data_IF_931683339161
#
_entry.id   IF_931683339161
#
_cell.length_a   1.000
_cell.length_b   1.000
_cell.length_c   1.000
_cell.angle_alpha   90.00
_cell.angle_beta   90.00
_cell.angle_gamma   90.00
#
_symmetry.space_group_name_H-M   'P 1'
#
loop_
_entity.id
_entity.type
_entity.pdbx_description
1 polymer ?
#
# COMPACT_ATOMS: atom_id res chain seq x y z
N UNK A 1 54.25 21.52 28.51
CA UNK A 1 55.15 20.34 29.18
C UNK A 1 55.91 20.83 30.46
N UNK A 2 55.57 20.62 31.45
CA UNK A 2 56.60 20.93 32.70
C UNK A 2 57.66 19.50 32.42
N UNK A 3 58.78 19.58 33.46
CA UNK A 3 59.87 18.89 33.91
C UNK A 3 59.55 18.93 35.07
N UNK A 4 59.40 17.69 35.83
CA UNK A 4 59.99 16.99 37.35
C UNK A 4 60.89 17.73 37.68
N UNK A 5 61.64 18.04 38.65
CA UNK A 5 63.06 17.84 39.03
C UNK A 5 63.88 16.73 39.07
N UNK A 6 64.13 16.39 37.58
CA UNK A 6 65.10 15.27 37.44
C UNK A 6 65.14 14.90 35.75
N UNK A 7 64.64 15.62 34.83
CA UNK A 7 64.88 15.69 33.64
C UNK A 7 63.50 14.73 32.83
N UNK A 8 62.98 14.09 33.55
CA UNK A 8 61.32 13.33 33.16
C UNK A 8 60.62 14.20 32.65
N UNK A 9 59.45 14.15 31.66
CA UNK A 9 58.57 14.64 31.47
C UNK A 9 57.68 14.12 32.12
N UNK A 10 56.85 15.20 32.61
CA UNK A 10 55.19 14.89 33.37
C UNK A 10 54.28 14.59 32.16
N UNK A 11 53.51 13.51 32.13
CA UNK A 11 53.13 13.10 31.29
C UNK A 11 51.43 13.37 31.79
N UNK A 12 50.34 13.46 30.89
CA UNK A 12 49.21 14.15 31.61
C UNK A 12 48.23 13.20 32.22
N UNK A 13 48.82 11.82 31.84
CA UNK A 13 48.52 10.51 32.73
C UNK A 13 49.09 10.45 34.25
N UNK A 14 49.90 11.56 34.68
CA UNK A 14 50.61 11.72 35.85
C UNK A 14 49.31 13.05 37.05
N UNK A 15 49.07 13.39 36.00
CA UNK A 15 48.03 14.54 36.80
C UNK A 15 46.93 14.62 36.52
N UNK A 16 46.29 13.68 35.76
CA UNK A 16 44.72 13.72 34.96
C UNK A 16 44.31 12.36 34.43
N UNK A 17 43.00 11.82 35.35
CA UNK A 17 42.20 10.90 34.49
C UNK A 17 42.28 10.94 32.31
N UNK A 18 42.89 10.33 31.89
CA UNK A 18 42.62 10.58 30.41
C UNK A 18 41.93 8.89 30.00
N UNK A 19 40.42 9.62 29.59
CA UNK A 19 39.75 8.70 29.25
C UNK A 19 38.43 9.49 28.29
N UNK A 20 38.34 8.20 26.98
CA UNK A 20 37.49 8.59 25.64
C UNK A 20 36.05 8.84 26.79
N UNK A 21 35.42 9.80 26.69
CA UNK A 21 34.28 9.97 27.28
C UNK A 21 33.25 10.65 25.89
N UNK A 22 31.81 10.56 26.74
CA UNK A 22 30.66 10.97 25.67
C UNK A 22 31.05 12.98 25.80
N UNK A 23 30.70 13.66 24.71
CA UNK A 23 30.72 14.84 24.57
C UNK A 23 29.80 15.19 25.41
N UNK A 24 29.82 16.36 26.29
CA UNK A 24 28.91 17.07 26.92
C UNK A 24 28.51 17.98 26.66
N UNK A 25 27.31 18.46 26.37
CA UNK A 25 26.12 18.32 27.08
C UNK A 25 25.90 17.17 26.17
N UNK A 26 24.99 15.37 26.73
CA UNK A 26 24.48 14.81 26.30
C UNK A 26 23.28 15.39 25.26
N UNK A 27 23.04 15.42 23.95
CA UNK A 27 22.28 16.05 23.43
C UNK A 27 20.98 14.90 23.28
N UNK A 28 21.37 13.52 23.53
CA UNK A 28 20.71 12.39 23.28
C UNK A 28 21.29 10.48 23.28
N UNK A 29 19.90 10.14 23.80
CA UNK A 29 20.18 8.65 24.22
C UNK A 29 19.46 7.79 22.89
N UNK A 30 19.85 6.52 23.01
CA UNK A 30 19.37 5.39 21.84
C UNK A 30 19.32 4.42 22.92
N UNK A 31 18.22 3.23 22.48
CA UNK A 31 17.65 1.55 22.88
C UNK A 31 16.99 1.17 22.08
N UNK A 32 17.60 -0.31 22.35
CA UNK A 32 16.53 -1.49 21.67
C UNK A 32 16.39 -2.57 23.16
N UNK A 33 15.32 -2.61 23.00
CA UNK A 33 14.32 -3.27 24.11
C UNK A 33 14.90 -3.59 25.53
N UNK A 34 14.71 -2.54 25.45
CA UNK A 34 15.16 -1.52 26.88
C UNK A 34 16.66 -1.29 27.12
N UNK A 35 17.69 -1.89 25.79
CA UNK A 35 19.22 -1.62 26.33
C UNK A 35 20.18 -0.59 25.61
N UNK A 36 20.74 0.28 26.10
CA UNK A 36 21.34 0.92 25.57
C UNK A 36 21.96 0.87 24.24
N UNK A 37 21.82 1.05 23.20
CA UNK A 37 22.14 1.06 21.77
C UNK A 37 22.80 2.51 21.36
N UNK A 38 23.22 2.18 19.76
CA UNK A 38 23.72 2.88 18.70
C UNK A 38 22.73 2.70 17.81
N UNK A 39 21.76 4.22 17.51
CA UNK A 39 21.08 3.77 16.07
C UNK A 39 21.66 4.31 15.43
N UNK A 40 21.85 3.83 14.16
CA UNK A 40 22.23 4.20 13.26
C UNK A 40 20.86 4.06 11.70
N UNK A 41 20.52 5.58 11.15
CA UNK A 41 19.54 5.97 9.97
C UNK A 41 20.43 6.10 8.68
N UNK A 42 19.93 5.31 8.01
CA UNK A 42 20.76 5.29 6.64
C UNK A 42 19.39 5.59 5.93
N UNK A 43 19.49 6.82 5.22
CA UNK A 43 19.09 7.43 4.15
C UNK A 43 19.19 7.02 2.43
N UNK A 44 18.38 6.75 1.79
CA UNK A 44 18.68 6.78 0.56
C UNK A 44 18.68 7.64 -0.85
N UNK A 45 19.20 7.70 -1.80
CA UNK A 45 18.86 8.90 -3.13
C UNK A 45 17.57 8.47 -3.54
N UNK A 46 16.82 9.70 -3.71
CA UNK A 46 15.68 9.45 -4.38
C UNK A 46 15.71 8.02 -5.54
N UNK A 47 16.64 8.15 -6.22
CA UNK A 47 16.30 7.07 -7.57
C UNK A 47 16.62 5.72 -7.25
N UNK A 48 17.16 5.28 -6.07
CA UNK A 48 17.35 4.10 -5.68
C UNK A 48 16.30 3.54 -5.20
N UNK A 49 16.44 1.87 -5.61
CA UNK A 49 15.61 1.08 -5.32
C UNK A 49 15.66 1.00 -3.41
N UNK A 50 15.12 0.76 -3.25
CA UNK A 50 14.38 0.53 -1.73
C UNK A 50 15.02 -1.10 -1.50
N UNK A 51 14.57 -1.85 -1.92
CA UNK A 51 14.38 -3.06 -1.94
C UNK A 51 15.94 -3.87 -2.11
N UNK A 52 16.44 -3.35 -3.18
CA UNK A 52 17.73 -3.66 -3.64
C UNK A 52 18.99 -3.17 -2.60
N UNK A 53 18.43 -1.99 -2.31
CA UNK A 53 19.55 -1.33 -1.66
C UNK A 53 19.67 -2.08 -0.15
N UNK A 54 18.15 -2.15 0.60
CA UNK A 54 18.06 -2.91 1.77
C UNK A 54 18.75 -4.17 1.96
N UNK A 55 19.12 -5.01 0.54
CA UNK A 55 19.49 -6.21 0.30
C UNK A 55 20.85 -6.35 0.94
N UNK A 56 21.33 -5.26 -0.07
CA UNK A 56 22.92 -5.04 -0.15
C UNK A 56 23.33 -4.23 1.27
N UNK A 57 22.54 -3.98 1.83
CA UNK A 57 23.06 -3.47 3.06
C UNK A 57 22.73 -4.71 4.20
N UNK A 58 22.05 -5.13 4.11
CA UNK A 58 22.04 -6.14 5.24
C UNK A 58 22.85 -7.38 4.93
N UNK A 59 23.38 -7.86 3.78
CA UNK A 59 24.40 -8.79 3.35
C UNK A 59 25.84 -8.29 3.90
N UNK A 60 26.20 -6.78 3.73
CA UNK A 60 26.76 -6.24 4.36
C UNK A 60 27.26 -6.21 5.61
N UNK A 61 26.06 -5.77 6.75
CA UNK A 61 25.58 -6.02 8.28
C UNK A 61 26.49 -7.10 8.35
N UNK A 62 25.79 -8.06 7.63
CA UNK A 62 26.06 -9.98 8.29
C UNK A 62 27.69 -9.83 8.14
N UNK A 63 27.83 -9.50 6.99
CA UNK A 63 29.85 -9.59 6.99
C UNK A 63 30.09 -9.16 8.27
N UNK A 64 30.37 -7.66 8.23
CA UNK A 64 30.12 -6.74 9.45
C UNK A 64 30.37 -7.72 10.80
N UNK A 65 29.06 -8.28 11.01
CA UNK A 65 28.94 -9.55 12.28
C UNK A 65 29.61 -10.30 12.98
N UNK A 66 30.67 -10.82 11.79
CA UNK A 66 31.23 -11.69 12.02
C UNK A 66 32.63 -11.16 12.46
N UNK A 67 33.20 -9.80 12.17
CA UNK A 67 34.18 -9.18 12.79
C UNK A 67 34.45 -8.68 14.08
N UNK A 68 32.80 -7.87 14.63
CA UNK A 68 32.62 -7.37 15.53
C UNK A 68 32.83 -8.35 16.53
N UNK A 69 33.41 -7.85 18.16
CA UNK A 69 33.34 -8.28 18.85
C UNK A 69 32.21 -9.19 19.61
N UNK A 70 32.17 -10.48 20.25
CA UNK A 70 30.58 -11.24 20.56
C UNK A 70 29.80 -10.35 21.30
N UNK A 71 30.36 -9.77 22.02
CA UNK A 71 28.87 -8.27 23.29
C UNK A 71 28.92 -7.61 22.24
N UNK A 72 28.86 -7.25 20.56
CA UNK A 72 28.44 -6.19 20.00
C UNK A 72 27.60 -7.20 19.07
N UNK A 73 26.16 -7.19 18.90
CA UNK A 73 25.10 -7.19 18.11
C UNK A 73 24.79 -5.98 17.40
N UNK A 74 24.54 -6.73 16.24
CA UNK A 74 23.80 -5.43 14.89
C UNK A 74 22.18 -6.17 14.46
N UNK A 75 21.68 -5.17 15.05
CA UNK A 75 19.66 -5.21 14.92
C UNK A 75 19.34 -4.61 13.66
N UNK A 76 18.83 -5.24 12.98
CA UNK A 76 17.93 -4.77 11.73
C UNK A 76 16.78 -4.45 11.57
N UNK A 77 16.17 -5.39 12.66
CA UNK A 77 14.38 -5.33 13.16
C UNK A 77 13.85 -4.11 13.20
N UNK A 78 14.36 -3.18 13.49
CA UNK A 78 13.99 -1.90 13.85
C UNK A 78 12.89 -1.30 12.78
N UNK A 79 13.10 -0.49 11.96
CA UNK A 79 11.99 -0.14 11.17
C UNK A 79 13.06 -0.49 9.74
N UNK A 80 12.15 -1.00 8.95
CA UNK A 80 12.67 -1.22 7.17
C UNK A 80 11.59 -0.47 6.37
N UNK A 81 11.49 0.23 5.42
CA UNK A 81 10.99 0.28 4.49
C UNK A 81 10.27 -0.27 3.95
N UNK A 82 11.38 -1.15 2.86
CA UNK A 82 11.38 -2.53 2.65
C UNK A 82 10.08 -3.61 3.19
N UNK A 83 10.39 -4.02 4.52
CA UNK A 83 9.10 -4.74 4.95
C UNK A 83 7.56 -4.16 4.29
N UNK A 84 7.22 -2.95 4.45
CA UNK A 84 6.21 -2.07 3.87
C UNK A 84 5.75 -2.50 2.61
N UNK A 85 7.29 -2.50 1.71
CA UNK A 85 6.95 -2.81 -0.04
C UNK A 85 6.96 -3.97 0.05
N UNK A 86 7.65 -5.01 0.75
CA UNK A 86 7.51 -6.25 0.22
C UNK A 86 5.83 -7.01 0.92
N UNK A 87 5.35 -6.66 2.32
CA UNK A 87 3.94 -7.36 2.49
C UNK A 87 3.08 -6.53 1.49
N UNK A 88 3.32 -4.82 0.87
CA UNK A 88 2.48 -4.87 -0.11
C UNK A 88 2.42 -5.39 -1.63
N UNK A 89 3.88 -5.63 -2.05
CA UNK A 89 3.81 -6.66 -2.89
C UNK A 89 3.03 -8.06 -3.08
N UNK A 90 3.16 -8.67 -1.12
CA UNK A 90 3.25 -9.89 -1.23
C UNK A 90 1.23 -10.14 -1.59
N UNK A 91 1.02 -8.96 -0.54
CA UNK A 91 -0.76 -8.93 -0.48
C UNK A 91 -1.11 -8.71 -2.13
N UNK A 92 -0.53 -7.96 -2.94
CA UNK A 92 -0.98 -7.73 -4.64
C UNK A 92 -0.49 -9.71 -5.30
N UNK A 93 0.43 -10.05 -5.07
CA UNK A 93 0.40 -11.27 -5.63
C UNK A 93 -0.66 -12.02 -5.03
N UNK A 94 -0.64 -12.15 -3.64
CA UNK A 94 -1.71 -13.28 -3.17
C UNK A 94 -3.02 -12.70 -3.70
N UNK A 95 -3.92 -11.55 -4.17
CA UNK A 95 -4.61 -10.71 -4.38
C UNK A 95 -4.88 -11.42 -5.88
N UNK A 96 -3.99 -11.27 -6.73
CA UNK A 96 -3.41 -11.55 -8.34
C UNK A 96 -4.02 -13.32 -8.23
N UNK A 97 -3.07 -14.01 -7.30
CA UNK A 97 -3.50 -15.46 -7.33
C UNK A 97 -4.56 -16.28 -7.16
N UNK A 98 -5.34 -15.41 -6.06
CA UNK A 98 -6.50 -15.96 -5.48
C UNK A 98 -7.38 -15.06 -6.93
N UNK A 99 -7.65 -14.24 -7.20
CA UNK A 99 -8.47 -13.52 -8.44
C UNK A 99 -8.34 -14.12 -9.79
N UNK A 100 -6.90 -14.99 -9.74
CA UNK A 100 -6.73 -15.56 -11.31
C UNK A 100 -7.44 -17.34 -11.01
N UNK A 101 -7.18 -17.26 -9.49
CA UNK A 101 -8.17 -18.91 -8.95
C UNK A 101 -9.83 -18.54 -9.67
N UNK A 102 -10.19 -17.59 -9.19
CA UNK A 102 -11.62 -17.27 -9.23
C UNK A 102 -11.83 -16.96 -10.69
N UNK A 103 -11.31 -16.20 -11.31
CA UNK A 103 -11.48 -16.44 -13.01
C UNK A 103 -11.23 -17.60 -13.55
N UNK A 104 -10.78 -18.89 -13.49
CA UNK A 104 -10.44 -19.79 -13.46
C UNK A 104 -11.89 -20.34 -13.57
N UNK A 105 -12.18 -20.67 -12.86
CA UNK A 105 -13.53 -21.38 -12.08
C UNK A 105 -14.51 -20.68 -13.06
N UNK A 106 -14.58 -19.61 -12.65
CA UNK A 106 -15.70 -18.46 -13.45
C UNK A 106 -15.61 -18.78 -15.17
N UNK A 107 -14.62 -18.68 -15.74
CA UNK A 107 -14.55 -19.34 -16.70
C UNK A 107 -15.04 -20.89 -16.94
N UNK A 108 -14.62 -21.60 -16.50
CA UNK A 108 -15.06 -22.85 -16.77
C UNK A 108 -16.38 -23.16 -16.51
N UNK A 109 -17.44 -22.43 -15.44
CA UNK A 109 -18.70 -22.35 -15.04
C UNK A 109 -19.29 -22.11 -16.58
N UNK A 110 -19.24 -20.48 -17.24
CA UNK A 110 -19.54 -20.40 -18.36
C UNK A 110 -19.12 -21.14 -19.62
N UNK A 111 -17.91 -20.68 -19.87
CA UNK A 111 -17.81 -21.59 -20.95
C UNK A 111 -17.84 -23.18 -21.38
N UNK A 112 -17.91 -23.89 -20.17
CA UNK A 112 -18.34 -25.36 -20.41
C UNK A 112 -17.12 -25.77 -21.06
N UNK A 113 -16.19 -25.12 -21.68
CA UNK A 113 -15.28 -26.02 -22.70
C UNK A 113 -13.59 -25.46 -22.62
N UNK A 114 -12.65 -26.63 -22.07
CA UNK A 114 -11.85 -26.61 -21.91
C UNK A 114 -10.39 -25.80 -22.79
N UNK A 115 -11.28 -25.49 -23.93
CA UNK A 115 -9.95 -24.96 -25.24
C UNK A 115 -10.21 -23.72 -24.99
N UNK A 116 -11.25 -23.59 -24.89
CA UNK A 116 -11.41 -21.97 -24.24
C UNK A 116 -11.19 -21.30 -23.36
N UNK A 117 -11.10 -22.40 -22.33
CA UNK A 117 -10.69 -22.00 -21.00
C UNK A 117 -9.54 -21.62 -21.20
N UNK A 118 -8.58 -22.43 -22.06
CA UNK A 118 -7.59 -22.52 -22.00
C UNK A 118 -6.74 -21.01 -22.96
N UNK A 119 -7.43 -20.58 -23.70
CA UNK A 119 -6.89 -19.81 -24.50
C UNK A 119 -7.03 -18.57 -23.45
N UNK A 120 -8.20 -18.39 -22.79
CA UNK A 120 -8.48 -17.36 -22.42
C UNK A 120 -7.22 -17.03 -20.95
N UNK A 121 -6.98 -18.22 -20.16
CA UNK A 121 -6.20 -18.52 -19.61
C UNK A 121 -5.04 -17.91 -19.45
N UNK A 122 -4.12 -18.27 -20.74
CA UNK A 122 -2.90 -18.21 -21.52
C UNK A 122 -3.01 -16.74 -22.14
N UNK A 123 -4.03 -15.66 -22.34
CA UNK A 123 -3.84 -15.16 -23.05
C UNK A 123 -3.63 -13.66 -21.59
N UNK A 124 -4.05 -13.68 -20.57
CA UNK A 124 -4.03 -13.26 -19.17
C UNK A 124 -3.05 -12.87 -18.36
N UNK A 125 -1.89 -13.67 -18.51
CA UNK A 125 -0.30 -13.80 -18.30
C UNK A 125 0.51 -12.81 -19.12
N UNK A 126 -0.42 -13.27 -20.18
CA UNK A 126 0.75 -12.53 -21.67
C UNK A 126 0.48 -10.93 -21.56
N UNK A 127 -1.09 -10.69 -21.22
CA UNK A 127 -1.15 -9.03 -21.16
C UNK A 127 -0.53 -8.54 -20.29
N UNK A 128 -0.43 -9.66 -19.16
CA UNK A 128 0.30 -8.98 -17.69
C UNK A 128 1.97 -8.72 -17.82
N UNK A 129 2.60 -9.70 -18.49
CA UNK A 129 3.79 -9.81 -18.58
C UNK A 129 4.04 -8.81 -19.96
N UNK A 130 3.34 -8.79 -21.06
CA UNK A 130 3.39 -7.01 -21.94
C UNK A 130 3.45 -6.21 -21.28
N UNK A 131 2.54 -6.22 -20.08
CA UNK A 131 2.24 -4.81 -19.64
C UNK A 131 3.73 -4.22 -18.32
N UNK A 132 4.22 -5.49 -17.65
CA UNK A 132 5.25 -5.01 -17.47
C UNK A 132 6.54 -4.77 -17.42
N UNK A 133 6.54 -5.63 -19.05
CA UNK A 133 7.73 -4.82 -19.95
C UNK A 133 7.35 -4.00 -20.64
N UNK A 134 6.53 -3.29 -20.89
CA UNK A 134 5.53 -2.27 -21.22
C UNK A 134 6.43 -0.70 -20.55
N UNK A 135 6.05 -0.92 -19.15
CA UNK A 135 6.15 -0.67 -18.10
C UNK A 135 7.45 -0.06 -17.96
N UNK A 136 8.32 -1.21 -17.85
CA UNK A 136 9.63 -1.40 -17.75
C UNK A 136 10.58 0.02 -18.83
N UNK A 137 10.16 -0.53 -20.20
CA UNK A 137 10.38 0.23 -21.07
C UNK A 137 10.44 1.88 -20.95
N UNK A 138 9.25 2.32 -20.50
CA UNK A 138 8.67 3.33 -20.48
C UNK A 138 9.49 4.26 -19.07
N UNK A 139 10.35 3.27 -18.32
CA UNK A 139 11.23 3.79 -17.15
C UNK A 139 10.29 4.08 -16.01
N UNK A 140 9.17 3.44 -16.05
CA UNK A 140 8.60 3.28 -14.76
C UNK A 140 9.00 2.03 -13.64
N UNK A 141 9.13 2.27 -12.35
CA UNK A 141 9.83 1.27 -11.31
C UNK A 141 8.35 0.74 -10.96
N UNK A 142 8.53 -0.62 -10.56
CA UNK A 142 7.18 -1.76 -9.99
C UNK A 142 7.51 -0.71 -8.38
N UNK A 143 6.31 -0.24 -7.90
CA UNK A 143 5.44 0.07 -6.80
C UNK A 143 4.07 -0.17 -6.03
N UNK A 144 3.86 -0.36 -5.27
CA UNK A 144 2.73 -0.81 -4.94
C UNK A 144 1.15 -0.01 -5.25
N UNK A 145 1.58 1.20 -6.27
CA UNK A 145 0.58 2.07 -7.00
C UNK A 145 0.64 1.26 -8.33
N UNK A 146 1.73 1.18 -8.84
CA UNK A 146 1.79 1.12 -10.06
C UNK A 146 1.15 -1.23 -9.89
N UNK A 147 1.79 -1.88 -9.33
CA UNK A 147 0.79 -3.19 -9.09
C UNK A 147 -0.63 -2.65 -8.56
N UNK A 148 -1.11 -1.85 -7.81
CA UNK A 148 -2.40 -1.77 -7.65
C UNK A 148 -2.85 -0.96 -8.95
N UNK A 149 -3.03 -0.58 -9.45
CA UNK A 149 -3.42 -0.06 -10.85
C UNK A 149 -3.58 -1.78 -11.85
N UNK A 150 -2.26 -2.39 -11.51
CA UNK A 150 -1.93 -3.72 -12.35
C UNK A 150 -3.44 -4.91 -12.11
N UNK A 151 -3.49 -4.88 -10.89
CA UNK A 151 -4.76 -5.14 -10.26
C UNK A 151 -5.71 -5.09 -10.26
N UNK A 152 -6.21 -3.97 -10.37
CA UNK A 152 -7.48 -3.70 -10.84
C UNK A 152 -7.94 -3.41 -12.37
N UNK A 153 -6.73 -3.57 -13.33
CA UNK A 153 -6.78 -4.31 -14.92
C UNK A 153 -7.45 -5.89 -14.64
N UNK A 154 -6.93 -6.49 -13.82
CA UNK A 154 -6.82 -7.63 -14.10
C UNK A 154 -8.28 -7.89 -14.50
N UNK A 155 -9.76 -7.77 -13.77
CA UNK A 155 -11.19 -7.45 -14.14
C UNK A 155 -11.06 -7.73 -15.90
N UNK A 156 -10.99 -6.36 -16.32
CA UNK A 156 -11.21 -6.15 -17.72
C UNK A 156 -10.50 -7.09 -18.57
N UNK A 157 -8.97 -7.15 -18.25
CA UNK A 157 -8.00 -7.40 -19.29
C UNK A 157 -8.84 -9.04 -19.66
N UNK A 158 -9.45 -9.73 -18.26
CA UNK A 158 -10.67 -11.21 -18.85
C UNK A 158 -11.13 -11.11 -19.62
N UNK A 159 -12.07 -9.58 -19.48
CA UNK A 159 -13.21 -9.67 -20.49
C UNK A 159 -12.74 -9.37 -21.70
N UNK A 160 -11.85 -8.87 -22.28
CA UNK A 160 -11.81 -8.50 -23.85
C UNK A 160 -11.51 -9.85 -24.37
N UNK A 161 -10.37 -10.74 -23.62
CA UNK A 161 -10.44 -12.23 -24.07
C UNK A 161 -11.61 -13.03 -24.54
N UNK A 162 -12.24 -12.83 -23.34
CA UNK A 162 -13.59 -14.07 -23.26
C UNK A 162 -14.30 -13.72 -24.63
N UNK A 163 -14.55 -12.36 -24.67
CA UNK A 163 -15.71 -12.20 -25.91
C UNK A 163 -15.08 -12.37 -27.01
N UNK A 164 -14.45 -12.23 -27.24
CA UNK A 164 -13.29 -12.48 -28.84
C UNK A 164 -13.29 -14.11 -28.76
N UNK A 165 -13.01 -15.05 -28.12
CA UNK A 165 -12.60 -16.61 -27.97
C UNK A 165 -14.19 -16.85 -27.78
N UNK A 166 -15.35 -16.17 -26.94
CA UNK A 166 -17.00 -16.80 -27.63
C UNK A 166 -17.08 -16.39 -28.46
N UNK A 167 -17.41 -15.26 -29.49
CA UNK A 167 -17.49 -14.82 -30.10
C UNK A 167 -17.00 -16.04 -31.63
N UNK A 168 -15.46 -16.37 -31.58
CA UNK A 168 -14.85 -17.00 -32.42
C UNK A 168 -15.67 -18.56 -32.41
N UNK A 169 -15.75 -19.09 -31.12
CA UNK A 169 -16.34 -20.89 -30.84
C UNK A 169 -17.52 -20.66 -31.24
N UNK A 170 -18.47 -19.47 -30.94
CA UNK A 170 -20.20 -19.30 -31.53
C UNK A 170 -20.04 -19.89 -33.05
N UNK A 171 -19.00 -18.32 -34.12
CA UNK A 171 -19.31 -18.46 -35.32
C UNK A 171 -18.59 -19.59 -36.04
N UNK A 172 -17.72 -20.51 -35.30
CA UNK A 172 -16.92 -21.76 -35.79
C UNK A 172 -18.44 -22.70 -35.43
N UNK A 173 -18.82 -22.76 -34.96
CA UNK A 173 -19.94 -23.83 -34.39
C UNK A 173 -21.22 -23.34 -35.53
N UNK A 174 -21.32 -22.61 -35.62
CA UNK A 174 -22.54 -22.11 -36.84
C UNK A 174 -22.15 -22.46 -38.19
N UNK A 175 -20.56 -22.10 -38.30
CA UNK A 175 -20.25 -22.73 -39.62
C UNK A 175 -20.36 -23.90 -40.05
N UNK A 176 -20.05 -24.95 -39.08
CA UNK A 176 -20.13 -26.31 -39.07
C UNK A 176 -21.78 -26.71 -39.14
N UNK A 177 -22.69 -25.95 -38.47
CA UNK A 177 -24.13 -26.25 -39.07
C UNK A 177 -24.49 -26.07 -40.52
N UNK A 178 -23.31 -25.61 -41.22
CA UNK A 178 -23.94 -24.90 -42.70
C UNK A 178 -23.44 -26.54 -43.62
N UNK A 179 -24.55 -26.24 -45.07
CA UNK A 179 -24.36 -27.25 -45.79
C UNK A 179 -22.22 -27.33 -45.87
N UNK A 180 -22.23 -28.61 -46.79
CA UNK A 180 -20.62 -28.63 -46.63
C UNK A 180 -19.94 -27.63 -47.79
N UNK A 181 -21.05 -27.37 -49.05
CA UNK A 181 -20.69 -26.16 -50.09
C UNK A 181 -20.66 -24.51 -49.46
N UNK A 182 -21.35 -24.17 -48.35
CA UNK A 182 -21.01 -23.04 -48.22
C UNK A 182 -20.28 -22.79 -46.57
N UNK A 183 -19.99 -23.66 -46.61
CA UNK A 183 -18.70 -23.54 -45.02
C UNK A 183 -17.43 -22.99 -45.11
N UNK A 184 -17.02 -21.59 -44.89
CA UNK A 184 -15.91 -21.13 -44.64
C UNK A 184 -14.61 -22.04 -44.41
N UNK A 185 -13.70 -21.48 -44.38
CA UNK A 185 -12.37 -21.98 -43.78
C UNK A 185 -12.15 -21.60 -42.71
N UNK A 186 -11.65 -22.28 -41.79
CA UNK A 186 -11.16 -21.94 -40.02
C UNK A 186 -10.93 -20.66 -40.34
N UNK A 187 -9.84 -20.28 -41.16
CA UNK A 187 -9.18 -19.00 -40.80
C UNK A 187 -10.30 -17.42 -41.51
N UNK A 188 -10.85 -18.12 -42.36
CA UNK A 188 -12.03 -17.12 -42.76
C UNK A 188 -12.75 -16.74 -41.28
N UNK A 189 -13.58 -17.57 -41.14
CA UNK A 189 -14.26 -17.55 -39.66
C UNK A 189 -13.85 -17.08 -38.76
N UNK A 190 -12.68 -17.70 -37.74
CA UNK A 190 -12.02 -16.85 -37.32
C UNK A 190 -11.75 -15.02 -37.12
N UNK A 191 -11.41 -14.98 -38.73
CA UNK A 191 -10.81 -13.55 -38.77
C UNK A 191 -12.15 -12.82 -39.13
N UNK A 192 -13.37 -13.26 -39.46
CA UNK A 192 -14.49 -12.49 -39.61
C UNK A 192 -15.20 -12.44 -38.07
N UNK A 193 -14.94 -13.02 -36.87
CA UNK A 193 -15.34 -13.38 -35.91
C UNK A 193 -14.23 -12.22 -35.01
N UNK A 194 -13.55 -12.45 -35.27
CA UNK A 194 -12.79 -11.27 -34.33
C UNK A 194 -12.42 -9.76 -35.12
N UNK A 195 -12.57 -9.81 -35.91
CA UNK A 195 -12.98 -8.12 -37.33
C UNK A 195 -14.48 -8.12 -36.39
N UNK A 196 -15.59 -9.00 -35.93
CA UNK A 196 -17.00 -8.12 -35.25
C UNK A 196 -16.56 -7.79 -34.44
N UNK A 197 -15.80 -8.23 -32.94
CA UNK A 197 -15.92 -7.49 -31.85
C UNK A 197 -14.85 -6.08 -31.87
N UNK A 198 -13.67 -6.25 -32.77
CA UNK A 198 -12.61 -5.44 -32.82
C UNK A 198 -12.98 -3.91 -32.53
N UNK A 199 -13.74 -3.56 -33.17
CA UNK A 199 -14.20 -2.08 -33.16
C UNK A 199 -15.21 -1.98 -31.30
N UNK A 200 -15.94 -2.60 -30.91
CA UNK A 200 -16.78 -2.48 -29.40
C UNK A 200 -15.17 -2.88 -28.32
N UNK A 201 -14.80 -3.72 -28.86
CA UNK A 201 -13.16 -3.81 -27.78
C UNK A 201 -12.68 -2.05 -27.86
N UNK A 202 -12.29 -1.65 -28.81
CA UNK A 202 -11.15 -0.92 -29.08
C UNK A 202 -11.98 0.39 -28.36
N UNK A 203 -13.02 0.63 -29.01
CA UNK A 203 -14.28 1.54 -28.41
C UNK A 203 -14.75 1.46 -27.01
N UNK A 204 -14.31 0.43 -26.34
CA UNK A 204 -14.88 0.27 -24.31
C UNK A 204 -13.22 0.31 -23.91
N UNK A 205 -12.43 -0.33 -24.17
CA UNK A 205 -11.03 0.48 -24.16
C UNK A 205 -10.53 1.93 -24.27
N UNK A 206 -10.80 2.52 -24.78
CA UNK A 206 -10.69 4.13 -25.16
C UNK A 206 -11.06 4.84 -24.43
N UNK A 207 -12.87 4.37 -24.12
CA UNK A 207 -14.02 5.30 -23.05
C UNK A 207 -13.04 4.83 -21.66
N UNK A 208 -12.39 3.85 -21.52
CA UNK A 208 -11.91 3.21 -19.93
C UNK A 208 -10.81 4.45 -19.74
N UNK A 209 -10.06 4.04 -20.71
CA UNK A 209 -9.04 5.45 -20.87
C UNK A 209 -8.96 6.54 -20.62
N UNK A 210 -9.91 7.34 -21.15
CA UNK A 210 -10.69 8.52 -21.12
C UNK A 210 -11.40 8.96 -19.73
N UNK A 211 -11.79 7.72 -19.37
CA UNK A 211 -12.49 8.06 -17.85
C UNK A 211 -11.07 8.13 -16.71
N UNK A 212 -9.88 7.76 -17.07
CA UNK A 212 -9.10 8.03 -16.38
C UNK A 212 -7.99 9.25 -16.53
N UNK A 213 -8.41 9.88 -17.66
CA UNK A 213 -7.79 10.94 -17.96
C UNK A 213 -7.34 12.11 -16.71
N UNK A 214 -8.73 12.61 -15.97
CA UNK A 214 -8.97 13.51 -15.18
C UNK A 214 -7.90 13.01 -13.96
N UNK A 215 -7.25 12.04 -13.83
CA UNK A 215 -6.13 11.79 -12.80
C UNK A 215 -4.76 12.28 -13.01
N UNK A 216 -4.78 12.42 -14.16
CA UNK A 216 -3.26 13.00 -14.69
C UNK A 216 -3.54 14.70 -14.69
N UNK A 217 -4.54 15.25 -14.27
CA UNK A 217 -4.22 16.69 -13.56
C UNK A 217 -4.49 16.71 -12.24
N UNK A 218 -4.75 15.82 -11.37
CA UNK A 218 -4.07 16.10 -10.34
C UNK A 218 -3.01 16.64 -9.57
N UNK A 219 -2.94 17.52 -8.82
CA UNK A 219 -1.64 18.23 -8.73
C UNK A 219 -1.01 17.78 -6.99
N UNK A 220 -0.11 17.93 -6.86
CA UNK A 220 0.16 17.77 -5.53
C UNK A 220 0.50 16.51 -4.93
N UNK A 221 0.50 16.01 -3.75
CA UNK A 221 0.86 14.45 -3.42
C UNK A 221 -0.08 13.46 -4.06
N UNK A 222 -1.65 14.41 -4.16
CA UNK A 222 -2.47 12.78 -4.65
C UNK A 222 -2.47 12.34 -6.11
N UNK A 223 -1.61 13.60 -7.23
CA UNK A 223 -1.06 13.13 -8.40
C UNK A 223 0.08 12.44 -8.30
N UNK A 224 1.23 12.82 -7.78
CA UNK A 224 2.15 11.79 -7.44
C UNK A 224 1.40 10.59 -7.51
N UNK A 225 0.84 10.14 -6.45
CA UNK A 225 0.55 8.87 -5.83
C UNK A 225 -0.32 8.00 -6.90
N UNK A 226 -1.54 8.36 -7.60
CA UNK A 226 -2.64 8.17 -8.23
C UNK A 226 -2.07 8.07 -9.70
N UNK A 227 -0.71 9.05 -10.01
CA UNK A 227 -0.71 9.11 -11.71
C UNK A 227 0.10 7.92 -12.10
N UNK A 228 0.91 7.19 -11.17
CA UNK A 228 1.35 5.91 -11.42
C UNK A 228 0.57 4.59 -11.43
N UNK A 229 -0.46 4.82 -10.63
CA UNK A 229 -1.51 3.97 -10.96
C UNK A 229 -2.38 3.62 -12.32
N UNK A 230 -2.79 5.16 -12.57
CA UNK A 230 -3.45 5.55 -13.69
C UNK A 230 -2.71 5.00 -14.88
N UNK A 231 -1.58 5.18 -15.24
CA UNK A 231 -0.75 4.69 -16.38
C UNK A 231 -0.64 3.42 -16.40
N UNK A 232 -0.20 2.57 -14.97
CA UNK A 232 0.13 1.11 -14.90
C UNK A 232 -1.66 0.61 -15.36
N UNK A 233 -2.52 0.73 -15.39
CA UNK A 233 -3.91 0.75 -15.48
C UNK A 233 -4.23 0.86 -17.04
N UNK A 234 -4.11 1.92 -18.18
CA UNK A 234 -3.90 2.26 -19.06
C UNK A 234 -3.08 1.20 -19.71
N UNK A 235 -1.64 1.38 -19.45
CA UNK A 235 -0.78 0.40 -19.93
C UNK A 235 -1.13 -1.19 -19.97
N UNK A 236 -1.61 -1.08 -19.30
CA UNK A 236 -2.59 -2.88 -19.10
C UNK A 236 -3.61 -3.61 -19.89
N UNK A 237 -4.32 -2.25 -19.85
CA UNK A 237 -5.48 -2.64 -20.84
C UNK A 237 -4.70 -2.16 -22.00
N UNK A 238 -4.25 -1.23 -22.99
CA UNK A 238 -3.60 -1.28 -24.07
C UNK A 238 -3.11 -2.50 -24.51
N UNK A 239 -2.00 -3.13 -23.67
CA UNK A 239 -1.30 -4.58 -23.56
C UNK A 239 -2.37 -5.90 -23.76
N UNK A 240 -3.58 -5.47 -23.05
CA UNK A 240 -4.69 -6.55 -23.40
C UNK A 240 -5.23 -6.22 -24.54
N UNK A 241 -5.53 -5.35 -25.21
CA UNK A 241 -6.19 -5.46 -26.18
C UNK A 241 -5.71 -5.43 -27.60
N UNK A 242 -4.11 -5.19 -27.05
CA UNK A 242 -3.16 -6.05 -28.19
C UNK A 242 -2.93 -7.46 -28.18
N UNK A 243 -2.78 -8.05 -27.02
CA UNK A 243 -3.18 -9.22 -27.14
C UNK A 243 -4.34 -10.53 -27.63
N UNK A 244 -5.35 -9.39 -27.21
CA UNK A 244 -6.53 -9.61 -27.93
C UNK A 244 -6.84 -9.78 -29.34
N UNK A 245 -6.41 -8.35 -29.97
CA UNK A 245 -6.63 -8.59 -31.48
C UNK A 245 -5.44 -9.32 -31.90
N UNK A 246 -4.68 -9.85 -31.32
CA UNK A 246 -3.30 -10.54 -32.10
C UNK A 246 -3.31 -12.04 -31.57
N UNK A 247 -3.04 -12.24 -30.44
CA UNK A 247 -2.49 -13.52 -29.87
C UNK A 247 -3.80 -14.43 -29.72
N UNK A 248 -4.92 -13.68 -30.02
CA UNK A 248 -6.42 -14.65 -29.04
C UNK A 248 -6.69 -15.27 -30.36
N UNK A 249 -7.18 -14.39 -31.48
CA UNK A 249 -7.41 -15.38 -32.62
C UNK A 249 -6.57 -16.46 -33.17
N UNK A 250 -5.16 -15.92 -33.18
CA UNK A 250 -3.67 -16.69 -33.65
C UNK A 250 -4.51 -18.47 -33.21
N UNK A 251 -4.44 -18.34 -31.48
CA UNK A 251 -4.95 -19.75 -30.42
C UNK A 251 -6.23 -20.04 -30.72
N UNK A 252 -7.40 -19.12 -31.11
CA UNK A 252 -8.78 -20.31 -31.60
C UNK A 252 -8.29 -20.73 -32.53
N UNK A 253 -7.40 -20.00 -33.88
CA UNK A 253 -7.37 -21.09 -34.61
C UNK A 253 -6.48 -22.06 -34.84
N UNK A 254 -5.65 -22.40 -33.98
CA UNK A 254 -4.93 -23.74 -33.75
C UNK A 254 -5.58 -24.90 -32.37
N UNK A 255 -6.65 -24.17 -31.84
CA UNK A 255 -7.14 -24.68 -30.49
C UNK A 255 -8.32 -25.39 -31.13
N UNK A 256 -9.64 -24.22 -31.51
CA UNK A 256 -10.69 -24.69 -31.70
C UNK A 256 -11.04 -25.00 -33.46
N UNK A 257 -9.84 -25.43 -34.51
CA UNK A 257 -9.77 -25.44 -35.15
C UNK A 257 -9.41 -27.42 -35.61
N UNK A 258 -9.05 -27.67 -34.79
CA UNK A 258 -8.58 -28.68 -34.72
C UNK A 258 -9.79 -30.06 -34.79
N UNK A 259 -10.87 -29.34 -34.20
CA UNK A 259 -11.96 -30.45 -34.30
C UNK A 259 -12.43 -31.66 -35.11
N UNK A 260 -11.72 -32.63 -35.49
CA UNK A 260 -12.07 -33.89 -36.80
C UNK A 260 -12.70 -34.62 -36.38
N UNK A 261 -13.17 -34.72 -35.10
CA UNK A 261 -13.85 -36.23 -34.48
C UNK A 261 -14.13 -35.69 -32.78
N UNK A 262 -15.60 -35.06 -32.92
CA UNK A 262 -16.66 -35.32 -32.14
C UNK A 262 -18.31 -35.10 -32.52
N UNK A 263 -18.51 -35.11 -33.48
CA UNK A 263 -20.22 -34.85 -34.26
C UNK A 263 -21.18 -35.18 -32.71
N UNK A 264 -21.98 -34.22 -32.97
CA UNK A 264 -23.19 -34.37 -32.20
C UNK A 264 -23.57 -34.60 -30.60
N UNK A 265 -22.85 -33.36 -29.85
CA UNK A 265 -23.30 -32.96 -28.63
C UNK A 265 -23.78 -31.52 -28.94
N UNK A 266 -24.74 -31.05 -29.52
CA UNK A 266 -25.38 -29.81 -29.74
C UNK A 266 -24.46 -28.91 -27.92
N UNK A 267 -24.06 -28.12 -28.46
CA UNK A 267 -23.01 -27.37 -28.00
C UNK A 267 -24.59 -26.15 -26.81
N UNK A 268 -25.01 -27.53 -25.68
CA UNK A 268 -25.88 -27.36 -24.71
C UNK A 268 -25.01 -26.15 -23.99
N UNK A 269 -25.42 -25.15 -23.55
CA UNK A 269 -25.13 -24.13 -23.16
C UNK A 269 -24.73 -24.52 -22.14
N UNK A 270 -23.46 -24.15 -21.19
CA UNK A 270 -23.59 -24.42 -19.56
C UNK A 270 -24.68 -24.51 -18.82
N UNK A 271 -25.15 -25.36 -18.24
CA UNK A 271 -26.40 -25.01 -17.14
C UNK A 271 -26.66 -24.09 -16.43
N UNK A 272 -25.21 -23.58 -15.79
CA UNK A 272 -25.31 -21.88 -15.28
C UNK A 272 -25.66 -21.13 -16.54
N UNK A 273 -25.15 -20.73 -17.60
CA UNK A 273 -25.56 -20.08 -18.77
C UNK A 273 -26.85 -20.21 -18.89
N UNK A 274 -27.39 -21.64 -19.15
CA UNK A 274 -28.92 -21.98 -19.58
C UNK A 274 -29.84 -21.18 -18.82
N UNK A 275 -29.27 -21.54 -17.32
CA UNK A 275 -30.59 -20.99 -16.26
C UNK A 275 -30.29 -19.73 -15.51
N UNK A 276 -28.94 -18.84 -16.12
CA UNK A 276 -29.45 -17.78 -16.19
C UNK A 276 -30.02 -16.67 -16.97
N UNK A 277 -30.07 -17.10 -18.21
CA UNK A 277 -30.38 -17.22 -19.49
C UNK A 277 -31.95 -17.07 -19.65
N UNK A 278 -32.35 -17.98 -18.50
CA UNK A 278 -34.07 -18.32 -18.39
C UNK A 278 -34.59 -17.20 -17.33
N UNK A 279 -33.47 -16.99 -16.82
CA UNK A 279 -34.15 -15.95 -15.29
C UNK A 279 -34.07 -14.64 -15.82
N UNK A 280 -32.78 -14.06 -16.46
CA UNK A 280 -32.91 -13.48 -17.13
C UNK A 280 -33.79 -12.42 -18.37
N UNK A 281 -34.46 -13.67 -18.85
CA UNK A 281 -35.63 -13.23 -19.81
C UNK A 281 -36.70 -12.76 -19.26
N UNK A 282 -37.15 -13.86 -18.13
CA UNK A 282 -38.47 -13.71 -17.24
C UNK A 282 -37.99 -11.87 -16.95
N UNK A 283 -36.73 -12.09 -16.06
CA UNK A 283 -36.75 -10.15 -15.58
C UNK A 283 -36.57 -9.63 -16.73
N UNK A 284 -36.02 -9.42 -18.05
CA UNK A 284 -36.17 -8.65 -18.95
C UNK A 284 -37.49 -8.28 -19.55
N UNK A 285 -38.74 -9.30 -19.99
CA UNK A 285 -39.80 -9.95 -20.18
C UNK A 285 -40.36 -8.47 -18.73
N UNK A 286 -40.79 -8.92 -17.50
CA UNK A 286 -40.97 -8.29 -16.15
C UNK A 286 -40.49 -6.40 -16.47
N UNK A 287 -39.03 -5.84 -16.42
CA UNK A 287 -38.96 -4.71 -17.11
C UNK A 287 -39.07 -4.15 -18.15
N UNK A 288 -39.27 -4.69 -19.03
CA UNK A 288 -40.27 -4.15 -20.63
C UNK A 288 -41.69 -3.85 -20.13
N UNK A 289 -42.27 -4.61 -19.43
CA UNK A 289 -43.44 -4.67 -19.12
C UNK A 289 -43.80 -3.08 -18.83
N UNK A 290 -42.98 -3.08 -16.97
CA UNK A 290 -43.11 -1.98 -16.15
C UNK A 290 -42.11 -0.56 -16.35
N UNK A 291 -42.11 -0.26 -17.71
CA UNK A 291 -40.59 0.49 -18.11
C UNK A 291 -40.82 1.80 -16.64
N UNK A 292 -42.20 2.08 -17.09
CA UNK A 292 -42.40 3.61 -16.17
C UNK A 292 -41.79 3.06 -14.53
N UNK A 293 -42.50 2.10 -13.51
CA UNK A 293 -41.73 1.60 -12.71
C UNK A 293 -40.19 1.47 -12.14
N UNK A 294 -39.62 0.86 -13.31
CA UNK A 294 -38.05 0.49 -13.55
C UNK A 294 -37.74 2.08 -13.37
N UNK A 295 -37.87 3.12 -14.42
CA UNK A 295 -37.48 4.82 -14.90
C UNK A 295 -37.64 4.92 -13.29
N UNK A 296 -38.82 5.04 -13.08
CA UNK A 296 -39.05 5.54 -11.45
C UNK A 296 -37.94 5.13 -10.35
N UNK A 297 -38.13 4.18 -10.18
CA UNK A 297 -36.66 3.10 -9.56
C UNK A 297 -35.55 3.73 -9.55
N UNK A 298 -34.83 3.72 -10.83
CA UNK A 298 -33.85 4.01 -10.96
C UNK A 298 -33.25 5.55 -10.40
N UNK A 299 -34.43 6.73 -10.92
CA UNK A 299 -34.56 7.76 -10.49
C UNK A 299 -34.26 8.00 -9.08
N UNK A 300 -35.26 7.32 -8.62
CA UNK A 300 -35.50 7.08 -7.32
C UNK A 300 -34.14 7.02 -6.17
N UNK A 301 -33.61 5.65 -6.96
CA UNK A 301 -32.34 5.28 -6.41
C UNK A 301 -30.89 5.96 -6.52
N UNK A 302 -31.00 6.51 -7.67
CA UNK A 302 -30.23 7.38 -8.31
C UNK A 302 -30.29 9.04 -7.09
N UNK A 303 -31.49 9.56 -6.48
CA UNK A 303 -31.29 10.69 -6.04
C UNK A 303 -31.23 10.03 -4.42
N UNK A 304 -31.20 8.83 -3.79
CA UNK A 304 -30.80 8.09 -2.69
C UNK A 304 -29.18 8.83 -2.89
N UNK A 305 -28.42 8.07 -4.01
CA UNK A 305 -27.00 7.80 -4.00
C UNK A 305 -26.99 9.26 -3.59
N UNK A 306 -27.38 10.19 -4.79
CA UNK A 306 -26.64 11.82 -4.15
C UNK A 306 -27.13 12.42 -3.17
N UNK A 307 -27.77 11.92 -2.11
CA UNK A 307 -27.87 12.59 -0.99
C UNK A 307 -27.09 11.42 -0.20
N UNK A 308 -26.52 10.43 -0.31
CA UNK A 308 -25.68 9.55 0.44
C UNK A 308 -24.29 10.06 0.04
N UNK A 309 -24.37 10.60 -1.12
CA UNK A 309 -22.87 11.54 -1.75
C UNK A 309 -22.59 12.27 -0.83
N UNK A 310 -23.56 13.16 -0.70
CA UNK A 310 -23.00 14.72 0.79
C UNK A 310 -22.72 14.44 2.04
N UNK A 311 -23.37 13.22 2.43
CA UNK A 311 -23.14 12.41 3.42
C UNK A 311 -22.20 11.85 4.03
N UNK A 312 -21.27 11.22 2.89
CA UNK A 312 -20.13 10.64 2.69
C UNK A 312 -19.04 11.30 4.07
N UNK A 313 -17.92 11.03 4.67
CA UNK A 313 -17.29 11.64 5.42
C UNK A 313 -15.98 11.71 4.17
N UNK A 314 -14.92 12.70 4.38
CA UNK A 314 -14.24 13.07 2.96
C UNK A 314 -13.03 12.92 4.21
N UNK A 315 -11.51 11.73 3.49
CA UNK A 315 -10.76 11.59 4.48
C UNK A 315 -9.46 11.81 3.13
N UNK A 316 -8.12 11.90 3.37
CA UNK A 316 -7.70 12.36 2.28
C UNK A 316 -6.51 10.98 1.61
N UNK A 317 -6.00 10.13 2.90
CA UNK A 317 -5.68 8.78 2.50
C UNK A 317 -6.78 7.80 2.97
N UNK A 318 -7.39 6.99 2.86
CA UNK A 318 -7.55 5.49 3.37
C UNK A 318 -6.77 4.84 4.14
N UNK A 319 -7.05 4.73 5.61
CA UNK A 319 -6.63 4.61 6.70
C UNK A 319 -5.88 3.11 6.15
N UNK A 320 -4.50 2.83 6.37
CA UNK A 320 -3.39 1.52 5.56
C UNK A 320 -3.05 0.94 7.25
N UNK A 321 -2.31 -0.38 6.86
CA UNK A 321 -1.26 -0.73 8.19
C UNK A 321 -0.16 -1.03 7.71
N UNK A 322 0.50 -0.25 8.32
CA UNK A 322 2.00 -0.64 7.83
C UNK A 322 3.11 -1.43 8.72
N UNK A 323 2.28 -2.46 9.75
CA UNK A 323 2.88 -2.92 10.48
C UNK A 323 3.45 -2.70 11.40
N UNK A 324 4.24 -1.63 11.47
CA UNK A 324 4.65 -0.81 13.26
C UNK A 324 4.05 0.52 13.49
N UNK A 325 4.09 0.97 14.81
CA UNK A 325 3.82 2.13 15.12
C UNK A 325 4.92 2.85 15.78
N UNK A 326 4.80 4.34 15.44
CA UNK A 326 5.72 5.22 15.76
C UNK A 326 5.26 6.17 17.00
N UNK A 327 5.60 6.15 18.06
CA UNK A 327 5.29 6.46 18.95
C UNK A 327 5.72 7.37 19.91
N UNK A 328 5.42 9.06 20.09
CA UNK A 328 5.92 10.06 20.40
C UNK A 328 5.97 10.21 21.60
N UNK A 329 6.59 10.34 22.96
CA UNK A 329 6.40 10.15 24.46
C UNK A 329 7.13 12.01 24.55
N UNK A 330 6.45 13.07 24.66
CA UNK A 330 6.91 14.24 25.13
C UNK A 330 6.54 14.89 26.71
N UNK A 331 7.55 15.11 27.42
CA UNK A 331 7.92 15.46 28.47
C UNK A 331 7.58 16.99 28.88
N UNK A 332 7.19 17.32 29.61
CA UNK A 332 7.74 19.17 29.78
C UNK A 332 9.24 19.26 29.65
N UNK A 333 8.48 20.49 28.62
CA UNK A 333 10.71 20.87 28.89
C UNK A 333 10.83 21.59 29.96
N UNK A 334 12.82 21.64 29.55
CA UNK A 334 13.25 21.59 30.45
C UNK A 334 13.33 20.42 31.93
N UNK A 335 12.93 19.52 31.21
CA UNK A 335 13.03 17.55 32.24
C UNK A 335 14.63 17.72 31.17
N UNK A 336 15.39 17.12 32.75
CA UNK A 336 16.73 16.15 32.00
C UNK A 336 16.33 15.22 30.92
N UNK A 337 17.79 15.07 30.04
CA UNK A 337 17.81 14.03 29.33
C UNK A 337 17.47 12.49 30.56
N UNK A 338 18.12 12.48 31.11
CA UNK A 338 17.74 11.31 32.13
C UNK A 338 16.79 10.97 31.98
N UNK A 339 15.79 12.12 32.92
CA UNK A 339 14.40 11.47 33.77
C UNK A 339 13.51 11.11 32.04
N UNK A 340 14.12 11.75 31.03
CA UNK A 340 13.20 11.74 29.61
C UNK A 340 13.56 10.40 29.31
N UNK A 341 14.94 9.90 29.47
CA UNK A 341 14.95 8.48 29.30
C UNK A 341 14.82 7.38 29.96
N UNK A 342 14.54 7.65 31.37
CA UNK A 342 13.33 6.74 32.20
C UNK A 342 12.00 5.98 31.38
N UNK A 343 11.44 7.67 31.53
CA UNK A 343 10.34 7.31 30.98
C UNK A 343 9.84 6.79 29.48
N UNK A 344 10.92 7.23 28.63
CA UNK A 344 10.94 6.12 27.59
C UNK A 344 11.42 4.59 27.95
N UNK A 345 12.37 4.74 28.80
CA UNK A 345 12.25 3.19 29.41
C UNK A 345 11.35 2.36 29.48
N UNK A 346 10.41 2.80 30.27
CA UNK A 346 9.08 2.77 31.32
C UNK A 346 7.87 2.18 30.20
N UNK A 347 7.94 3.02 28.65
CA UNK A 347 7.16 2.87 27.91
C UNK A 347 7.84 1.84 26.80
N UNK A 348 9.16 1.80 26.88
CA UNK A 348 9.16 0.66 25.66
C UNK A 348 9.24 -1.15 26.91
N UNK A 349 9.02 -1.14 28.34
CA UNK A 349 8.45 -2.17 29.30
C UNK A 349 6.88 -2.28 28.84
N UNK A 350 6.67 -1.40 28.69
CA UNK A 350 5.07 -1.43 28.72
C UNK A 350 4.77 -2.23 27.32
N UNK A 351 5.38 -1.65 26.10
CA UNK A 351 4.95 -1.83 25.10
C UNK A 351 5.52 -3.69 24.50
N UNK A 352 6.71 -3.73 25.25
CA UNK A 352 7.45 -5.28 25.52
C UNK A 352 6.28 -5.95 25.85
N UNK A 353 5.65 -5.65 26.88
CA UNK A 353 4.35 -6.52 27.54
C UNK A 353 3.36 -6.63 26.60
N UNK A 354 3.49 -6.67 25.24
CA UNK A 354 2.31 -6.57 24.06
C UNK A 354 2.82 -7.82 23.47
N UNK A 355 2.10 -9.15 23.27
CA UNK A 355 2.76 -10.34 22.29
C UNK A 355 2.12 -9.86 21.35
N UNK A 356 2.07 -8.80 20.57
CA UNK A 356 1.81 -8.52 18.94
C UNK A 356 3.31 -7.81 18.84
N UNK A 357 3.68 -6.98 19.69
CA UNK A 357 5.09 -6.26 19.44
C UNK A 357 6.32 -7.00 19.70
N UNK A 358 6.95 -6.99 18.06
CA UNK A 358 8.11 -8.02 18.09
C UNK A 358 9.40 -7.41 18.75
N UNK A 359 9.63 -6.10 18.32
CA UNK A 359 10.73 -5.21 19.13
C UNK A 359 10.28 -4.05 19.70
N UNK A 360 11.08 -3.19 20.26
CA UNK A 360 10.74 -1.53 20.59
C UNK A 360 12.51 -1.16 20.00
N UNK A 361 12.33 -0.15 19.46
CA UNK A 361 13.61 0.80 19.83
C UNK A 361 13.01 2.33 20.07
N UNK A 362 14.03 2.61 20.36
CA UNK A 362 13.73 3.98 20.77
C UNK A 362 14.99 5.31 20.53
N UNK A 363 14.68 6.37 20.10
CA UNK A 363 15.52 7.53 20.52
C UNK A 363 14.96 8.81 21.30
N UNK A 364 15.93 9.21 22.13
CA UNK A 364 15.38 10.56 23.10
C UNK A 364 16.08 11.67 22.65
N UNK A 365 15.77 12.74 22.49
CA UNK A 365 16.45 13.81 22.22
C UNK A 365 17.19 13.46 20.72
N UNK A 366 18.35 13.85 20.06
CA UNK A 366 18.75 13.73 18.82
C UNK A 366 20.10 13.39 18.91
N UNK A 367 20.40 12.87 18.09
CA UNK A 367 21.78 12.80 17.40
C UNK A 367 22.63 14.44 17.06
N UNK A 368 23.92 14.65 16.61
CA UNK A 368 24.54 15.64 16.50
C UNK A 368 24.31 16.20 14.99
N UNK A 369 23.76 15.08 13.90
CA UNK A 369 23.55 15.07 12.66
C UNK A 369 22.19 14.96 12.33
N UNK A 370 21.68 14.67 13.50
CA UNK A 370 19.86 14.54 12.60
C UNK A 370 18.77 15.85 12.69
N UNK A 371 18.85 15.19 11.51
CA UNK A 371 17.65 16.78 10.33
C UNK A 371 16.73 16.86 11.46
N UNK A 372 15.81 16.10 12.31
CA UNK A 372 14.85 16.21 13.13
C UNK A 372 15.35 16.96 14.46
N UNK A 373 15.43 17.70 14.55
CA UNK A 373 16.14 18.52 15.90
C UNK A 373 14.76 18.49 17.09
N UNK A 374 14.65 16.90 17.15
CA UNK A 374 13.85 16.89 18.41
C UNK A 374 14.21 17.32 20.41
N UNK A 375 13.68 17.54 20.81
CA UNK A 375 14.21 18.36 22.56
C UNK A 375 14.53 17.11 23.18
N UNK A 376 14.98 17.56 24.41
CA UNK A 376 15.93 15.93 25.13
C UNK A 376 14.37 15.37 26.19
N UNK A 377 13.53 15.97 25.60
CA UNK A 377 11.95 16.08 26.49
C UNK A 377 11.22 15.17 25.60
N UNK A 378 11.39 14.73 24.09
CA UNK A 378 11.09 14.06 23.47
C UNK A 378 11.58 12.05 23.06
N UNK A 379 10.82 11.49 23.54
CA UNK A 379 11.75 9.71 23.03
C UNK A 379 10.45 9.26 21.57
N UNK A 380 11.17 9.03 21.07
CA UNK A 380 10.27 8.79 19.97
C UNK A 380 10.80 7.22 19.44
N UNK A 381 9.81 6.23 19.58
CA UNK A 381 9.69 5.20 19.61
C UNK A 381 9.50 3.92 18.45
N UNK A 382 9.88 3.72 17.92
CA UNK A 382 9.55 2.69 16.57
C UNK A 382 9.42 0.99 17.34
N UNK A 383 7.80 0.57 17.50
CA UNK A 383 7.17 -0.67 18.03
C UNK A 383 6.34 -1.95 16.33
N UNK A 384 7.44 -2.26 15.51
CA UNK A 384 6.69 -3.12 14.47
C UNK A 384 6.13 -4.26 15.61
N UNK A 385 4.71 -4.25 14.76
CA UNK A 385 3.85 -5.60 15.47
C UNK A 385 3.18 -6.77 14.53
N UNK A 386 2.80 -7.35 14.74
CA UNK A 386 2.27 -8.40 13.88
C UNK A 386 0.65 -8.87 14.74
N UNK A 387 -0.39 -8.38 14.18
CA UNK A 387 -1.72 -8.82 14.00
C UNK A 387 -2.18 -10.64 14.06
N UNK A 388 -2.18 -10.95 15.37
CA UNK A 388 -2.73 -12.06 15.67
C UNK A 388 -4.29 -12.35 15.59
N UNK A 389 -5.49 -12.14 16.37
CA UNK A 389 -6.49 -12.65 16.69
C UNK A 389 -7.37 -11.25 16.32
N UNK A 390 -6.89 -10.21 17.07
CA UNK A 390 -7.07 -9.10 17.57
C UNK A 390 -6.81 -8.17 16.03
N UNK A 391 -8.46 -7.13 16.44
CA UNK A 391 -7.91 -5.90 15.02
C UNK A 391 -7.00 -4.68 15.90
N UNK A 392 -6.44 -4.10 14.39
CA UNK A 392 -5.22 -3.17 14.81
C UNK A 392 -6.30 -2.25 15.97
N UNK A 393 -7.47 -1.98 15.77
CA UNK A 393 -8.18 -0.93 16.88
C UNK A 393 -7.75 -0.98 18.33
N UNK A 394 -8.01 -2.54 18.30
CA UNK A 394 -8.44 -2.92 19.95
C UNK A 394 -6.70 -3.13 20.28
N UNK A 395 -5.78 -3.29 19.20
CA UNK A 395 -4.29 -3.38 19.58
C UNK A 395 -3.57 -1.39 19.95
N UNK A 396 -4.27 -0.94 19.43
CA UNK A 396 -4.44 0.99 19.27
C UNK A 396 -4.66 1.39 20.83
N UNK A 397 -5.99 1.12 21.48
CA UNK A 397 -6.61 1.05 22.78
C UNK A 397 -5.65 0.17 23.68
N UNK A 398 -5.27 -0.51 23.56
CA UNK A 398 -4.17 -1.17 24.71
C UNK A 398 -2.68 -0.57 24.85
N UNK A 399 -2.38 -0.45 23.60
CA UNK A 399 -1.54 0.53 23.59
C UNK A 399 -1.32 1.82 24.34
N UNK A 400 -2.09 2.59 24.04
CA UNK A 400 -2.54 4.12 24.91
C UNK A 400 -3.18 3.75 25.96
N UNK A 401 -3.80 2.59 26.51
CA UNK A 401 -3.81 2.28 27.89
C UNK A 401 -3.02 2.23 28.38
N UNK A 402 -2.25 1.28 27.87
CA UNK A 402 -0.86 0.92 28.88
C UNK A 402 0.15 2.40 29.09
N UNK A 403 0.19 2.95 27.85
CA UNK A 403 1.46 4.38 27.73
C UNK A 403 0.94 5.63 28.60
N UNK A 404 -0.86 5.52 28.71
CA UNK A 404 -1.38 6.92 29.22
C UNK A 404 -0.84 6.66 31.24
N UNK A 405 -0.22 5.14 31.49
CA UNK A 405 -0.39 5.23 32.56
C UNK A 405 1.30 5.86 33.52
N UNK A 406 2.19 6.37 32.11
CA UNK A 406 3.09 6.96 32.09
C UNK A 406 3.10 8.69 32.48
N UNK A 407 3.09 8.61 34.13
CA UNK A 407 2.70 10.71 34.62
C UNK A 407 3.81 11.06 34.01
N UNK A 408 3.26 12.59 33.74
CA UNK A 408 4.05 13.98 33.26
C UNK A 408 3.93 13.47 31.47
N UNK A 409 3.69 12.76 30.54
CA UNK A 409 4.25 12.58 29.48
C UNK A 409 2.60 12.85 28.81
N UNK A 410 3.06 13.30 27.53
CA UNK A 410 1.99 13.41 26.50
C UNK A 410 2.60 12.04 25.55
N UNK A 411 1.29 11.07 24.96
CA UNK A 411 1.51 10.23 23.97
C UNK A 411 0.71 10.29 22.96
N UNK A 412 1.24 10.22 21.88
CA UNK A 412 1.46 10.76 20.18
C UNK A 412 1.50 9.19 19.39
N UNK A 413 0.36 8.52 19.43
CA UNK A 413 0.31 7.13 18.70
C UNK A 413 0.09 7.25 16.81
N UNK A 414 1.17 7.36 16.51
CA UNK A 414 1.02 7.41 15.08
C UNK A 414 1.57 5.61 13.98
N UNK A 415 1.65 5.75 12.59
CA UNK A 415 2.64 4.89 11.99
C UNK A 415 3.40 5.90 10.88
N UNK A 416 4.76 4.85 10.72
CA UNK A 416 5.67 5.67 10.22
C UNK A 416 6.00 6.34 8.56
N UNK A 417 4.85 6.14 7.98
CA UNK A 417 4.41 6.98 6.48
C UNK A 417 3.56 8.01 7.08
N UNK A 418 2.18 7.44 7.86
CA UNK A 418 1.26 8.78 8.20
C UNK A 418 1.34 9.31 8.86
N UNK A 419 2.72 9.53 9.87
CA UNK A 419 3.34 10.50 10.36
C UNK A 419 3.73 11.23 9.71
N UNK A 420 4.80 10.87 8.93
CA UNK A 420 5.79 11.98 7.92
C UNK A 420 4.85 12.63 6.83
N UNK A 421 3.66 12.18 6.27
CA UNK A 421 2.46 12.66 5.50
C UNK A 421 2.23 14.07 6.77
N UNK A 422 1.39 13.24 7.75
CA UNK A 422 1.00 14.54 8.28
C UNK A 422 2.20 16.11 8.96
N UNK A 423 3.18 15.61 9.42
CA UNK A 423 4.03 16.57 9.16
C UNK A 423 4.49 17.75 8.23
N UNK A 424 4.50 16.56 6.79
CA UNK A 424 4.82 17.65 5.55
C UNK A 424 3.64 18.64 5.18
N UNK A 425 2.48 17.80 5.69
CA UNK A 425 1.05 18.58 5.54
C UNK A 425 0.51 19.72 6.34
N UNK A 426 0.83 19.32 7.68
CA UNK A 426 0.48 20.25 8.50
C UNK A 426 1.79 21.32 9.33
N UNK A 427 2.57 20.43 9.29
CA UNK A 427 4.09 21.00 9.90
C UNK A 427 4.09 20.62 10.99
N UNK A 428 3.08 19.91 11.66
CA UNK A 428 3.08 18.91 13.47
C UNK A 428 2.75 17.65 12.90
N UNK A 429 3.61 16.63 14.26
CA UNK A 429 3.12 15.40 13.80
C UNK A 429 1.31 14.87 14.09
N UNK A 430 0.75 15.90 13.93
CA UNK A 430 -0.85 15.42 14.53
C UNK A 430 -1.44 15.99 12.90
N UNK A 431 -2.92 15.40 12.84
CA UNK A 431 -3.63 15.08 11.59
C UNK A 431 -4.15 16.77 11.27
N UNK A 432 -4.57 17.18 12.97
CA UNK A 432 -4.99 18.77 12.47
C UNK A 432 -3.98 19.79 13.82
N UNK A 433 -3.69 20.55 13.28
CA UNK A 433 -2.95 21.24 14.08
C UNK A 433 -3.53 22.84 14.38
N UNK A 434 -3.42 23.30 15.33
CA UNK A 434 -4.34 24.92 15.54
C UNK A 434 -3.18 25.59 16.09
N UNK A 435 -3.13 26.36 15.86
CA UNK A 435 -1.31 27.59 15.35
C UNK A 435 -2.19 28.59 16.33
N UNK A 436 -2.22 29.22 17.48
CA UNK A 436 -1.95 30.51 18.17
C UNK A 436 -0.88 31.37 18.05
N UNK A 437 -0.90 32.42 17.62
CA UNK A 437 0.43 33.68 16.91
C UNK A 437 -0.15 34.76 17.98
N UNK A 438 1.06 34.87 18.87
CA UNK A 438 1.45 35.71 19.59
C UNK A 438 2.77 36.50 20.76
N UNK A 439 2.71 37.50 20.79
CA UNK A 439 4.28 37.82 21.24
C UNK A 439 4.71 37.54 23.35
N UNK A 440 3.34 36.75 23.71
CA UNK A 440 3.42 36.49 25.01
C UNK A 440 3.29 34.30 25.10
N UNK A 441 4.06 33.94 25.42
CA UNK A 441 4.58 32.76 25.63
C UNK A 441 3.62 32.37 26.23
N UNK A 442 3.36 32.64 27.71
CA UNK A 442 2.85 31.73 28.32
C UNK A 442 1.46 32.18 28.37
N UNK A 443 0.85 33.43 27.82
CA UNK A 443 -0.38 33.98 27.86
C UNK A 443 -0.69 32.59 26.67
N UNK A 444 0.11 32.60 25.24
CA UNK A 444 -0.51 31.49 24.63
C UNK A 444 -0.61 30.19 24.78
N UNK A 445 0.41 29.82 25.81
CA UNK A 445 0.07 28.68 26.38
C UNK A 445 -1.41 28.34 27.29
N UNK A 446 -1.76 29.61 28.07
CA UNK A 446 -2.28 29.61 28.78
C UNK A 446 -4.01 29.29 28.00
N UNK A 447 -4.65 30.15 26.71
CA UNK A 447 -5.22 30.24 25.93
C UNK A 447 -5.64 28.66 24.95
N UNK A 448 -4.12 28.43 24.78
CA UNK A 448 -4.22 26.61 24.41
C UNK A 448 -4.70 25.82 25.37
N UNK A 449 -4.70 25.83 26.61
CA UNK A 449 -4.96 25.18 27.54
C UNK A 449 -7.05 25.71 27.59
N UNK A 450 -7.23 26.26 27.75
CA UNK A 450 -8.12 26.91 27.57
C UNK A 450 -9.44 26.10 26.18
N UNK A 451 -8.58 26.65 24.66
CA UNK A 451 -8.68 25.71 23.71
C UNK A 451 -8.71 24.15 23.60
N UNK A 452 -8.01 23.97 24.61
CA UNK A 452 -7.79 21.82 24.90
C UNK A 452 -9.37 21.96 25.33
N UNK A 453 -9.33 22.40 26.37
CA UNK A 453 -11.06 22.38 27.88
C UNK A 453 -12.00 22.63 26.44
N UNK A 454 -12.15 23.04 25.96
CA UNK A 454 -13.01 23.45 25.00
C UNK A 454 -13.52 22.30 23.92
N UNK A 455 -12.28 21.52 23.48
CA UNK A 455 -12.12 20.84 22.31
C UNK A 455 -12.39 19.46 22.61
N UNK A 456 -11.58 18.93 23.93
CA UNK A 456 -11.49 17.66 24.55
C UNK A 456 -12.43 16.61 24.35
N UNK A 457 -13.30 17.33 24.08
CA UNK A 457 -15.26 16.33 24.79
C UNK A 457 -15.48 16.76 23.24
N UNK A 458 -15.18 16.36 21.77
CA UNK A 458 -15.38 16.09 20.85
C UNK A 458 -15.36 14.58 20.06
N UNK A 459 -16.40 14.09 19.92
CA UNK A 459 -16.13 12.46 19.43
C UNK A 459 -15.42 12.49 18.07
N UNK A 460 -14.18 11.73 18.45
CA UNK A 460 -13.36 11.35 17.43
C UNK A 460 -11.58 12.03 17.74
N UNK A 461 -11.80 12.72 18.65
CA UNK A 461 -10.40 13.30 19.61
C UNK A 461 -9.69 12.27 20.13
N UNK A 462 -8.66 11.80 19.62
CA UNK A 462 -7.71 10.87 20.78
C UNK A 462 -6.59 11.57 21.10
N UNK A 463 -5.88 12.00 20.32
CA UNK A 463 -4.15 12.40 21.54
C UNK A 463 -4.35 14.06 20.40
N UNK A 464 -5.04 14.80 21.91
CA UNK A 464 -4.91 16.20 22.30
C UNK A 464 -3.53 17.21 23.31
N UNK A 465 -3.02 17.42 22.27
CA UNK A 465 -1.66 18.31 23.31
C UNK A 465 -1.41 19.76 22.88
N UNK A 466 -0.93 20.40 23.98
CA UNK A 466 -0.45 21.81 24.14
C UNK A 466 0.77 21.63 24.06
N UNK A 467 1.56 21.90 23.35
CA UNK A 467 3.03 22.52 22.87
C UNK A 467 3.45 23.63 23.68
N UNK A 468 4.18 23.34 24.95
CA UNK A 468 4.73 24.34 25.38
C UNK A 468 5.91 24.98 24.88
N UNK A 469 6.46 25.96 24.52
CA UNK A 469 7.74 26.93 24.11
C UNK A 469 7.91 27.20 24.98
N UNK A 470 9.24 27.32 25.94
CA UNK A 470 10.16 28.34 26.40
C UNK A 470 10.98 29.13 25.82
#
# INVERSE_FOLDING_TARGET
GGTASGNAPILLEDIADVHIGAKLPKLGTASERGKSAVLLTVTKQPATSTLELTDKLEASLKDLQKNLPPDVKVSTDIFRQSRFIESSIGNVQKSLFEGGIFVVIVLFLFLANVRTTVISLVTLPLSLITSLVTLHYMGFTINTMSLGGLAIAIGSLVDDAIVDVENVYKRLHENKLKPVEERLSILEVVFNASKEVRMPILNSTLIIVVSFVPLFFLTGMEGRMLVPLGIAFIVALAASTVVALTVTPVLCSYLLGRDKKKEQKESSDSFVARKMKQWYGAALAFVLGHKKIVLGSTIGLFVVALVCFFTLGRSFLPPFNEGSFTINISSLPGISLEESDKMGHRAEELLLSIPEIQTVARKTGRAELDEHALGVNVSEIEAPFELKERSRSELVAEVREKLGTIVGANVEIGQPISHRIDAMLSGTKANIAIKLFGDDLNRMFTLGNEIKGAIQDIPGIADLNVEQQI
#
